data_IF_541403526467
#
_entry.id   IF_541403526467
#
_cell.length_a   1.000
_cell.length_b   1.000
_cell.length_c   1.000
_cell.angle_alpha   90.00
_cell.angle_beta   90.00
_cell.angle_gamma   90.00
#
_symmetry.space_group_name_H-M   'P 1'
#
loop_
_entity.id
_entity.type
_entity.pdbx_description
1 polymer ?
#
# COMPACT_ATOMS: atom_id res chain seq x y z
N UNK A 1 17.31 -20.74 6.07
CA UNK A 1 17.72 -21.00 4.47
C UNK A 1 16.52 -20.56 3.68
N UNK A 2 16.78 -19.84 2.98
CA UNK A 2 15.81 -18.94 1.85
C UNK A 2 15.98 -19.46 0.41
N UNK A 3 14.87 -19.40 -0.33
CA UNK A 3 14.82 -20.19 -1.67
C UNK A 3 15.42 -20.06 -2.71
N UNK A 4 15.28 -18.93 -2.51
CA UNK A 4 16.83 -18.13 -3.41
C UNK A 4 18.52 -18.01 -2.74
N UNK A 5 18.66 -18.20 -2.21
CA UNK A 5 19.99 -18.78 -1.48
C UNK A 5 20.64 -19.40 -2.47
N UNK A 6 21.76 -19.26 -2.81
CA UNK A 6 22.97 -19.72 -3.90
C UNK A 6 22.31 -18.97 -5.03
N UNK A 7 21.52 -18.30 -5.59
CA UNK A 7 20.82 -18.19 -6.86
C UNK A 7 20.80 -16.79 -7.50
N UNK A 8 20.34 -16.13 -6.23
CA UNK A 8 20.68 -14.44 -6.34
C UNK A 8 20.96 -13.60 -4.82
N UNK A 9 21.15 -12.72 -4.92
CA UNK A 9 21.62 -11.73 -4.16
C UNK A 9 20.21 -11.52 -3.08
N UNK A 10 20.70 -11.67 -1.87
CA UNK A 10 19.47 -10.75 -1.01
C UNK A 10 18.76 -9.31 -0.89
N UNK A 11 19.42 -8.55 -2.00
CA UNK A 11 19.45 -7.01 -2.51
C UNK A 11 18.96 -7.13 -3.86
N UNK A 12 19.29 -8.41 -4.58
CA UNK A 12 18.37 -7.97 -5.60
C UNK A 12 17.33 -8.89 -5.53
N UNK A 13 16.63 -10.07 -4.55
CA UNK A 13 15.26 -10.47 -3.93
C UNK A 13 14.84 -8.80 -3.15
N UNK A 14 15.49 -8.37 -2.71
CA UNK A 14 14.61 -7.06 -1.74
C UNK A 14 14.15 -5.86 -2.88
N UNK A 15 14.67 -6.00 -4.02
CA UNK A 15 14.60 -4.98 -5.05
C UNK A 15 12.88 -5.55 -6.24
N UNK A 16 13.50 -6.73 -6.34
CA UNK A 16 12.31 -7.43 -7.24
C UNK A 16 10.94 -7.95 -6.56
N UNK A 17 11.00 -8.74 -5.35
CA UNK A 17 10.07 -9.76 -5.08
C UNK A 17 8.74 -8.99 -5.04
N UNK A 18 9.07 -7.88 -4.08
CA UNK A 18 7.91 -6.95 -4.04
C UNK A 18 7.17 -6.51 -4.81
N UNK A 19 8.00 -6.77 -6.14
CA UNK A 19 7.38 -5.96 -7.71
C UNK A 19 6.95 -7.55 -7.98
N UNK A 20 7.49 -8.38 -7.95
CA UNK A 20 6.70 -9.81 -8.70
C UNK A 20 5.34 -10.39 -7.91
N UNK A 21 5.29 -9.97 -6.30
CA UNK A 21 4.20 -9.98 -5.68
C UNK A 21 3.26 -9.33 -6.08
N UNK A 22 3.35 -7.76 -6.13
CA UNK A 22 2.51 -6.99 -6.20
C UNK A 22 1.62 -7.22 -7.54
N UNK A 23 2.33 -7.91 -8.66
CA UNK A 23 1.67 -8.23 -9.75
C UNK A 23 1.20 -9.11 -9.70
N UNK A 24 1.26 -10.11 -8.83
CA UNK A 24 0.56 -11.83 -8.66
C UNK A 24 -0.53 -11.62 -7.62
N UNK A 25 -0.19 -10.87 -6.56
CA UNK A 25 -1.51 -10.36 -5.92
C UNK A 25 -2.83 -9.69 -6.44
N UNK A 26 -2.21 -8.65 -6.54
CA UNK A 26 -2.99 -7.53 -7.54
C UNK A 26 -3.35 -7.77 -9.01
N UNK A 27 -2.94 -8.67 -9.55
CA UNK A 27 -3.60 -9.74 -10.67
C UNK A 27 -4.48 -10.55 -10.16
N UNK A 28 -4.27 -11.09 -9.04
CA UNK A 28 -4.99 -12.22 -8.89
C UNK A 28 -6.32 -11.30 -8.70
N UNK A 29 -6.38 -10.57 -7.61
CA UNK A 29 -7.39 -9.87 -7.20
C UNK A 29 -8.37 -9.77 -8.66
N UNK A 30 -7.77 -8.84 -9.76
CA UNK A 30 -8.46 -8.46 -11.04
C UNK A 30 -8.73 -9.78 -11.85
N UNK A 31 -8.69 -11.20 -11.72
CA UNK A 31 -8.91 -11.56 -12.62
C UNK A 31 -10.11 -12.60 -11.50
N UNK A 32 -10.64 -12.34 -10.45
CA UNK A 32 -11.25 -12.67 -9.16
C UNK A 32 -12.77 -11.81 -9.34
N UNK A 33 -12.52 -10.27 -9.52
CA UNK A 33 -13.08 -9.53 -9.13
C UNK A 33 -14.14 -9.20 -9.57
N UNK A 34 -14.19 -9.84 -10.87
CA UNK A 34 -15.62 -9.64 -11.80
C UNK A 34 -16.45 -11.28 -11.80
N UNK A 35 -16.28 -11.77 -10.93
CA UNK A 35 -16.44 -13.04 -10.80
C UNK A 35 -17.72 -13.11 -9.88
N UNK A 36 -19.04 -13.68 -10.09
CA UNK A 36 -20.36 -13.77 -9.61
C UNK A 36 -20.10 -14.11 -7.80
N UNK A 37 -19.18 -15.02 -7.26
CA UNK A 37 -19.06 -15.06 -6.05
C UNK A 37 -18.28 -14.32 -5.09
N UNK A 38 -17.74 -13.14 -5.77
CA UNK A 38 -16.70 -11.98 -4.92
C UNK A 38 -17.78 -10.81 -5.08
N UNK A 39 -18.92 -11.10 -5.85
CA UNK A 39 -19.33 -9.74 -6.06
C UNK A 39 -20.15 -9.03 -5.04
N UNK A 40 -20.58 -10.10 -4.25
CA UNK A 40 -21.43 -9.70 -3.22
C UNK A 40 -20.52 -9.80 -2.06
N UNK A 41 -18.78 -9.19 -2.36
CA UNK A 41 -18.42 -8.57 -0.59
C UNK A 41 -17.55 -7.53 -1.42
N UNK A 42 -17.92 -6.95 -2.93
CA UNK A 42 -17.29 -5.87 -3.39
C UNK A 42 -17.75 -4.86 -2.54
N UNK A 43 -17.14 -3.71 -1.94
CA UNK A 43 -17.69 -2.12 -1.61
C UNK A 43 -18.85 -1.70 -2.89
N UNK A 44 -17.77 -1.23 -3.80
CA UNK A 44 -18.27 -0.80 -5.24
C UNK A 44 -19.13 -2.03 -6.39
N UNK A 45 -20.02 -1.08 -6.94
CA UNK A 45 -19.78 -2.13 -8.10
C UNK A 45 -19.15 -1.91 -9.25
N UNK A 46 -18.96 -2.70 -10.05
CA UNK A 46 -18.66 -2.85 -11.67
C UNK A 46 -18.94 -1.54 -12.46
N UNK A 47 -20.49 -1.42 -11.98
CA UNK A 47 -20.40 -0.12 -12.95
C UNK A 47 -19.79 1.28 -12.10
N UNK A 48 -19.94 1.22 -11.03
CA UNK A 48 -19.61 2.50 -10.43
C UNK A 48 -18.10 2.71 -10.19
N UNK A 49 -17.12 1.57 -10.89
CA UNK A 49 -15.69 1.53 -11.15
C UNK A 49 -15.59 2.32 -12.25
N UNK A 50 -16.82 1.67 -13.24
CA UNK A 50 -16.60 2.27 -14.53
C UNK A 50 -16.77 3.84 -14.90
N UNK A 51 -17.65 4.01 -14.07
CA UNK A 51 -18.19 5.71 -13.90
C UNK A 51 -17.45 6.27 -13.41
N UNK A 52 -17.08 6.10 -12.22
CA UNK A 52 -16.68 7.21 -11.23
C UNK A 52 -15.08 7.34 -11.39
N UNK A 53 -14.52 6.04 -12.05
CA UNK A 53 -12.82 6.01 -12.34
C UNK A 53 -12.71 7.50 -13.54
N UNK A 54 -11.36 7.95 -13.46
CA UNK A 54 -11.78 9.12 -14.76
C UNK A 54 -9.98 8.39 -15.28
N UNK A 55 -9.84 7.67 -15.46
CA UNK A 55 -8.78 6.77 -15.79
C UNK A 55 -9.03 5.24 -15.91
N UNK A 56 -8.52 4.79 -17.19
CA UNK A 56 -8.39 3.66 -17.58
C UNK A 56 -7.49 2.34 -17.23
N UNK A 57 -7.75 1.30 -17.06
CA UNK A 57 -6.73 -0.32 -16.68
C UNK A 57 -5.46 0.37 -17.18
N UNK A 58 -5.11 0.63 -18.55
CA UNK A 58 -3.82 0.88 -19.40
C UNK A 58 -2.82 1.54 -19.01
N UNK A 59 -3.64 2.69 -18.61
CA UNK A 59 -2.88 4.04 -17.99
C UNK A 59 -2.65 3.66 -16.35
N UNK A 60 -3.46 3.04 -16.06
CA UNK A 60 -2.74 2.90 -14.44
C UNK A 60 -1.91 1.56 -14.28
N UNK A 61 -1.86 1.03 -15.04
CA UNK A 61 -0.26 -0.23 -15.40
C UNK A 61 0.59 0.52 -15.73
N UNK A 62 0.91 1.22 -17.18
CA UNK A 62 1.52 2.01 -17.26
C UNK A 62 2.10 2.91 -15.81
N UNK A 63 1.55 3.28 -15.55
CA UNK A 63 1.69 4.45 -14.31
C UNK A 63 2.40 3.37 -12.95
N UNK A 64 1.87 2.52 -12.97
CA UNK A 64 2.30 1.62 -11.56
C UNK A 64 3.91 0.61 -12.29
N UNK A 65 3.93 0.97 -13.53
CA UNK A 65 5.06 -0.45 -14.10
C UNK A 65 6.38 1.37 -13.83
N UNK A 66 5.82 2.22 -14.36
CA UNK A 66 6.74 3.56 -14.18
C UNK A 66 7.59 4.07 -12.62
N UNK A 67 6.22 3.78 -11.44
CA UNK A 67 6.67 3.76 -10.34
C UNK A 67 7.68 2.77 -9.51
N UNK A 68 6.88 1.60 -10.32
CA UNK A 68 8.06 0.01 -9.85
C UNK A 68 9.56 0.30 -10.67
N UNK A 69 9.79 0.95 -12.00
CA UNK A 69 11.35 1.54 -12.35
C UNK A 69 11.53 2.27 -11.34
N UNK A 70 11.14 3.44 -10.97
CA UNK A 70 11.48 4.20 -10.12
C UNK A 70 12.17 3.67 -8.68
N UNK A 71 11.21 2.78 -7.97
CA UNK A 71 11.59 1.79 -7.12
C UNK A 71 12.55 1.17 -6.87
N UNK A 72 12.52 0.25 -8.11
CA UNK A 72 13.71 -0.39 -8.27
C UNK A 72 15.11 0.40 -8.43
N UNK A 73 15.54 1.25 -9.41
CA UNK A 73 16.32 1.83 -9.27
C UNK A 73 16.94 2.79 -7.80
N UNK A 74 15.93 2.95 -7.25
CA UNK A 74 16.36 3.44 -6.25
C UNK A 74 17.31 2.54 -4.73
N UNK A 75 16.11 1.53 -5.00
CA UNK A 75 16.47 0.53 -4.00
C UNK A 75 17.84 -0.11 -4.32
N UNK A 76 18.15 -0.51 -5.72
CA UNK A 76 19.37 -0.77 -6.11
C UNK A 76 20.73 0.21 -6.09
N UNK A 77 20.08 1.76 -5.99
CA UNK A 77 20.89 2.34 -5.52
C UNK A 77 21.56 2.53 -3.48
N UNK A 78 20.27 2.25 -3.28
CA UNK A 78 20.28 2.39 -1.47
C UNK A 78 21.27 0.73 -1.07
N UNK A 79 20.85 -0.51 -1.44
CA UNK A 79 21.70 -1.36 -1.71
C UNK A 79 23.26 -1.19 -1.85
N UNK A 80 23.32 -0.70 -3.24
CA UNK A 80 24.79 -0.41 -3.27
C UNK A 80 25.73 0.46 -2.31
N UNK A 81 24.92 1.57 -1.58
CA UNK A 81 25.81 2.45 -0.65
C UNK A 81 25.87 1.81 0.64
N UNK A 82 24.75 0.76 0.91
CA UNK A 82 24.58 0.35 2.10
C UNK A 82 25.08 -0.92 2.49
N UNK A 83 24.78 -1.82 1.35
CA UNK A 83 25.81 -2.75 1.60
C UNK A 83 27.22 -3.36 1.52
N UNK A 84 27.79 -3.25 2.20
CA UNK A 84 29.51 -3.74 2.55
C UNK A 84 29.74 -4.83 2.12
N UNK A 85 30.23 -6.06 0.82
CA UNK A 85 30.66 -7.01 0.61
C UNK A 85 31.99 -7.47 1.22
N UNK A 86 32.50 -6.59 1.70
CA UNK A 86 33.40 -7.37 2.34
C UNK A 86 33.55 -7.54 4.38
N UNK A 87 31.73 -7.76 4.27
CA UNK A 87 31.04 -7.95 5.76
C UNK A 87 30.39 -9.26 5.57
N UNK A 88 30.26 -10.68 6.41
CA UNK A 88 29.33 -11.40 6.74
C UNK A 88 28.25 -10.94 7.45
N UNK A 89 26.92 -10.85 6.71
CA UNK A 89 25.79 -10.43 6.99
C UNK A 89 25.32 -11.70 8.26
N UNK A 90 24.96 -11.40 9.16
CA UNK A 90 24.47 -12.81 9.98
C UNK A 90 23.34 -12.44 10.29
N UNK A 91 22.43 -13.15 10.26
CA UNK A 91 20.64 -12.98 9.97
C UNK A 91 20.19 -12.60 11.51
N UNK A 92 19.84 -11.73 12.25
CA UNK A 92 19.19 -11.62 13.57
C UNK A 92 18.24 -12.80 13.99
N UNK A 93 18.71 -13.42 15.18
CA UNK A 93 17.38 -14.18 15.70
C UNK A 93 16.07 -13.56 15.76
N UNK A 94 14.71 -15.20 15.32
CA UNK A 94 13.28 -14.09 14.70
C UNK A 94 12.92 -13.21 15.76
N UNK A 95 13.01 -13.20 16.41
CA UNK A 95 12.72 -11.95 17.65
C UNK A 95 12.99 -10.73 17.58
N UNK A 96 14.44 -10.55 17.26
CA UNK A 96 14.90 -9.26 16.93
C UNK A 96 14.43 -9.06 15.13
N UNK A 97 13.75 -9.83 14.25
CA UNK A 97 13.53 -9.61 13.05
C UNK A 97 12.56 -9.33 13.06
N UNK A 98 11.36 -9.98 14.10
CA UNK A 98 10.22 -9.35 14.43
C UNK A 98 9.67 -7.98 15.21
N UNK A 99 10.88 -7.56 16.10
CA UNK A 99 10.85 -6.32 16.22
C UNK A 99 11.44 -5.04 15.24
N UNK A 100 12.59 -5.46 14.13
CA UNK A 100 12.49 -4.88 13.57
C UNK A 100 11.52 -4.74 12.36
N UNK A 101 10.73 -5.63 12.42
CA UNK A 101 9.52 -5.08 11.83
C UNK A 101 8.89 -4.73 11.90
N UNK A 102 8.13 -4.56 13.34
CA UNK A 102 7.37 -3.59 13.85
C UNK A 102 8.05 -2.48 14.24
N UNK A 103 9.11 -1.64 14.08
CA UNK A 103 10.09 -0.36 13.91
C UNK A 103 9.97 0.00 12.58
N UNK A 104 9.80 -0.81 11.42
CA UNK A 104 9.84 -0.71 9.95
C UNK A 104 8.52 -0.35 9.90
N UNK A 105 7.54 -0.66 10.20
CA UNK A 105 5.80 -0.52 10.01
C UNK A 105 5.57 0.65 11.22
N UNK A 106 6.15 1.21 12.25
CA UNK A 106 6.04 2.45 13.01
C UNK A 106 6.56 3.45 12.15
N UNK A 107 7.90 3.10 11.34
CA UNK A 107 8.68 4.22 10.99
C UNK A 107 8.03 4.90 9.41
N UNK A 108 7.37 3.46 8.75
CA UNK A 108 6.13 3.86 7.29
C UNK A 108 5.35 4.32 7.74
N UNK A 109 4.14 4.12 8.81
CA UNK A 109 3.23 4.85 8.62
C UNK A 109 3.34 6.18 9.10
N UNK A 110 4.59 6.77 9.99
CA UNK A 110 4.76 7.97 10.11
C UNK A 110 5.18 8.73 9.40
N UNK A 111 5.77 8.05 8.44
CA UNK A 111 6.31 8.88 7.31
C UNK A 111 5.52 9.46 6.41
N UNK A 112 4.48 8.26 6.26
CA UNK A 112 3.59 8.19 4.96
C UNK A 112 2.06 8.66 5.37
N UNK A 113 1.60 9.12 6.30
CA UNK A 113 0.84 9.91 7.32
C UNK A 113 0.96 11.49 7.03
N UNK A 114 2.36 11.45 7.61
CA UNK A 114 2.97 13.36 7.82
C UNK A 114 2.45 13.54 6.12
N UNK A 115 3.42 12.97 5.22
CA UNK A 115 3.74 13.24 3.91
C UNK A 115 2.68 13.61 2.84
N UNK A 116 1.49 12.65 3.16
CA UNK A 116 0.09 12.00 2.37
C UNK A 116 -0.68 13.18 2.98
N UNK A 117 -0.69 13.90 4.68
CA UNK A 117 -1.83 14.49 5.00
C UNK A 117 -1.40 15.42 4.31
N UNK A 118 0.24 16.27 4.05
CA UNK A 118 0.96 17.84 3.84
C UNK A 118 0.23 18.03 2.09
N UNK A 119 0.49 16.62 1.48
CA UNK A 119 -0.18 16.42 0.10
C UNK A 119 -1.79 17.03 -0.33
N UNK A 120 -2.39 16.62 1.02
CA UNK A 120 -3.87 16.63 0.48
C UNK A 120 -4.07 18.41 0.90
N UNK A 121 -3.35 19.04 2.30
CA UNK A 121 -3.50 20.12 2.79
C UNK A 121 -2.70 21.10 2.10
N UNK A 122 -1.95 20.90 1.37
CA UNK A 122 -1.49 21.77 0.23
C UNK A 122 -2.03 21.76 -0.84
N UNK A 123 -2.61 23.16 -1.16
CA UNK A 123 -3.55 22.79 -2.53
C UNK A 123 -2.48 22.99 -3.89
N UNK A 124 -1.44 23.10 -4.00
CA UNK A 124 -0.32 22.69 -5.46
C UNK A 124 -0.01 21.93 -5.50
N UNK A 125 0.59 20.57 -3.94
CA UNK A 125 0.35 19.20 -4.14
C UNK A 125 -0.95 18.70 -3.98
N UNK A 126 -2.03 18.64 -3.29
CA UNK A 126 -3.46 18.15 -4.29
C UNK A 126 -3.32 18.15 -5.29
N UNK A 127 -3.10 19.69 -6.24
CA UNK A 127 -4.12 19.81 -7.37
C UNK A 127 -2.98 18.82 -8.55
N UNK A 128 -1.69 19.11 -8.43
CA UNK A 128 -0.74 18.80 -9.54
C UNK A 128 0.00 17.38 -9.93
N UNK A 129 -0.03 16.93 -7.84
CA UNK A 129 0.72 15.80 -7.80
C UNK A 129 -0.36 14.82 -7.23
N UNK A 130 -1.16 14.78 -6.03
CA UNK A 130 -2.36 13.41 -5.34
C UNK A 130 -3.41 13.47 -5.62
N UNK A 131 -3.81 14.65 -6.46
CA UNK A 131 -5.16 14.09 -7.58
C UNK A 131 -4.74 13.66 -8.33
N UNK A 132 -3.45 12.94 -9.06
CA UNK A 132 -3.37 11.74 -9.99
C UNK A 132 -4.10 10.36 -9.61
N UNK A 133 -3.46 10.23 -7.65
CA UNK A 133 -3.89 9.13 -7.32
C UNK A 133 -5.36 8.94 -6.82
N UNK A 134 -5.97 10.05 -6.70
CA UNK A 134 -7.61 10.38 -6.45
C UNK A 134 -8.03 10.30 -7.98
N UNK A 135 -7.47 9.93 -8.94
CA UNK A 135 -8.47 9.86 -9.88
C UNK A 135 -8.98 8.55 -10.32
N UNK A 136 -8.47 7.69 -9.46
CA UNK A 136 -9.00 6.55 -8.82
C UNK A 136 -10.35 6.52 -8.18
N UNK A 137 -11.52 7.21 -8.12
CA UNK A 137 -12.16 7.40 -6.91
C UNK A 137 -13.07 5.97 -6.41
N UNK A 138 -13.18 5.04 -6.98
CA UNK A 138 -13.14 3.29 -6.41
C UNK A 138 -12.29 2.83 -6.55
N UNK A 139 -10.93 2.81 -5.36
CA UNK A 139 -9.98 1.76 -5.45
C UNK A 139 -10.13 0.54 -5.83
N UNK A 140 -9.11 -0.28 -6.39
CA UNK A 140 -8.98 -1.57 -6.83
C UNK A 140 -7.63 -1.82 -6.90
N UNK A 141 -7.13 -3.17 -6.80
CA UNK A 141 -6.04 -4.12 -6.40
C UNK A 141 -4.94 -3.23 -7.23
N UNK A 142 -5.53 -3.20 -8.56
CA UNK A 142 -4.40 -2.57 -9.32
C UNK A 142 -4.17 -1.60 -9.45
N UNK A 143 -4.06 -0.50 -9.04
CA UNK A 143 -4.52 1.02 -8.63
C UNK A 143 -3.79 1.10 -7.41
N UNK A 144 -3.21 0.09 -6.33
CA UNK A 144 -3.02 0.49 -5.52
C UNK A 144 -1.47 1.35 -5.33
N UNK A 145 -0.70 1.15 -6.38
CA UNK A 145 0.61 1.89 -6.61
C UNK A 145 0.36 2.95 -7.78
N UNK A 146 -0.94 3.42 -8.29
CA UNK A 146 -0.83 3.97 -9.03
C UNK A 146 -0.59 5.67 -8.88
N UNK A 147 0.58 6.02 -8.65
CA UNK A 147 0.80 7.73 -8.12
C UNK A 147 1.13 8.45 -8.97
N UNK A 148 1.74 10.07 -8.71
CA UNK A 148 2.71 10.41 -9.32
C UNK A 148 3.79 9.83 -9.25
N UNK A 149 4.66 10.13 -10.18
CA UNK A 149 6.10 9.69 -9.99
C UNK A 149 6.47 10.27 -8.81
N UNK A 150 6.27 11.63 -8.65
CA UNK A 150 6.81 12.36 -7.77
C UNK A 150 6.32 11.84 -6.17
N UNK A 151 5.50 11.78 -6.18
CA UNK A 151 4.36 10.91 -5.13
C UNK A 151 5.16 9.36 -4.63
N UNK A 152 5.25 8.89 -5.65
CA UNK A 152 5.57 7.82 -5.30
C UNK A 152 7.04 7.13 -4.53
N UNK A 153 8.17 8.20 -5.29
CA UNK A 153 9.51 8.58 -4.57
C UNK A 153 8.98 9.00 -3.19
N UNK A 154 8.40 9.77 -2.88
CA UNK A 154 8.26 10.79 -1.48
C UNK A 154 7.62 9.57 -0.35
N UNK A 155 6.51 9.13 -1.05
CA UNK A 155 5.59 8.23 -0.12
C UNK A 155 6.33 6.82 0.30
N UNK A 156 6.31 6.27 -1.17
CA UNK A 156 6.79 4.71 -0.75
C UNK A 156 7.75 4.36 -0.71
N UNK A 157 8.74 4.88 -2.02
CA UNK A 157 10.12 4.80 -2.30
C UNK A 157 10.90 5.62 -0.47
N UNK A 158 11.04 6.67 -0.51
CA UNK A 158 11.95 7.46 0.56
C UNK A 158 11.40 6.97 1.60
N UNK A 159 9.49 6.78 2.09
CA UNK A 159 9.45 6.09 3.65
C UNK A 159 9.77 4.30 3.33
N UNK A 160 9.84 3.86 2.65
CA UNK A 160 10.60 2.39 2.27
C UNK A 160 12.09 2.49 3.09
N UNK A 161 12.47 3.03 2.27
CA UNK A 161 14.52 3.56 2.59
C UNK A 161 14.37 4.24 4.00
N UNK A 162 13.67 4.71 4.26
CA UNK A 162 13.87 5.35 6.32
C UNK A 162 13.26 4.52 6.88
N UNK A 163 12.30 3.90 6.54
CA UNK A 163 12.08 2.24 7.54
C UNK A 163 13.09 1.16 7.38
N UNK A 164 13.55 1.09 5.94
CA UNK A 164 14.67 -0.02 5.95
C UNK A 164 16.07 0.55 6.94
N UNK A 165 16.50 1.51 7.06
CA UNK A 165 17.61 2.66 7.50
C UNK A 165 17.43 2.10 8.91
N UNK A 166 15.93 2.92 9.84
CA UNK A 166 15.82 3.18 10.80
C UNK A 166 16.03 1.56 12.09
N UNK A 167 14.89 0.46 10.97
CA UNK A 167 15.05 -0.52 11.55
C UNK A 167 15.72 -1.46 11.97
N UNK A 168 17.31 -0.82 10.95
CA UNK A 168 18.57 -2.15 10.90
C UNK A 168 18.21 -3.17 10.92
N UNK A 169 17.29 -3.79 9.87
CA UNK A 169 16.74 -4.75 9.02
C UNK A 169 18.34 -5.04 8.19
N UNK A 170 18.19 -6.52 8.21
CA UNK A 170 19.05 -6.95 6.92
C UNK A 170 18.69 -7.05 5.46
N UNK A 171 19.08 -6.81 4.24
CA UNK A 171 18.85 -7.10 2.89
C UNK A 171 18.02 -8.61 3.12
N UNK A 172 18.09 -9.50 3.53
CA UNK A 172 17.11 -10.89 3.78
C UNK A 172 16.12 -10.43 4.07
N UNK A 173 15.84 -9.70 5.34
CA UNK A 173 14.75 -9.61 6.30
C UNK A 173 13.86 -8.22 5.72
N UNK A 174 14.41 -7.42 4.91
CA UNK A 174 13.82 -6.52 3.97
C UNK A 174 12.99 -7.19 2.88
N UNK A 175 13.72 -8.01 2.66
CA UNK A 175 12.53 -8.82 1.33
C UNK A 175 11.79 -8.95 1.79
N UNK A 176 11.54 -9.71 3.01
CA UNK A 176 9.96 -10.33 3.46
C UNK A 176 8.93 -8.64 4.12
N UNK A 177 9.89 -8.20 4.53
CA UNK A 177 8.89 -6.99 5.17
C UNK A 177 8.37 -5.82 3.69
N UNK A 178 8.78 -5.81 2.96
CA UNK A 178 8.87 -4.92 1.42
C UNK A 178 7.31 -5.91 0.97
N UNK A 179 7.74 -7.13 0.99
CA UNK A 179 6.88 -8.13 0.20
C UNK A 179 5.56 -7.83 1.26
N UNK A 180 5.65 -8.26 2.57
CA UNK A 180 4.01 -7.72 3.69
C UNK A 180 3.55 -6.70 3.12
N UNK A 181 4.81 -5.89 3.32
CA UNK A 181 3.80 -3.93 2.89
C UNK A 181 3.24 -3.97 1.72
N UNK A 182 3.50 -4.68 0.48
CA UNK A 182 3.00 -4.84 -0.54
C UNK A 182 1.40 -5.31 -0.85
N UNK A 183 1.74 -6.49 0.04
CA UNK A 183 0.23 -7.22 -0.21
C UNK A 183 -0.45 -6.03 0.83
N UNK A 184 0.08 -5.74 1.82
CA UNK A 184 -0.71 -4.65 2.92
C UNK A 184 -1.48 -3.69 2.01
N UNK A 185 -0.89 -2.70 1.12
CA UNK A 185 -1.22 -1.69 0.64
C UNK A 185 -2.31 -2.08 -0.25
N UNK A 186 -1.76 -3.68 -1.42
CA UNK A 186 -2.84 -4.25 -2.29
C UNK A 186 -4.02 -4.18 -1.57
N UNK A 187 -3.80 -5.45 -0.32
CA UNK A 187 -5.30 -5.32 0.22
C UNK A 187 -6.24 -3.99 0.38
N UNK A 188 -5.42 -3.14 1.04
CA UNK A 188 -6.23 -1.79 1.27
C UNK A 188 -6.64 -1.14 0.14
N UNK A 189 -6.15 -1.37 -0.57
CA UNK A 189 -6.73 -0.95 -1.99
C UNK A 189 -8.09 -1.81 -2.75
N UNK A 190 -8.13 -2.94 -2.46
CA UNK A 190 -8.82 -4.06 -3.14
C UNK A 190 -9.95 -4.00 -3.57
N UNK A 191 -10.85 -2.98 -2.52
CA UNK A 191 -12.41 -3.18 -3.02
C UNK A 191 -13.17 -4.74 -2.30
N UNK A 192 -12.56 -4.89 -1.84
CA UNK A 192 -13.63 -6.25 -0.97
C UNK A 192 -12.97 -6.64 -0.06
N UNK A 193 -14.35 -6.83 0.54
CA UNK A 193 -14.26 -6.58 1.95
C UNK A 193 -14.87 -8.47 1.98
N UNK A 194 -13.98 -9.44 2.26
CA UNK A 194 -13.21 -11.08 2.08
C UNK A 194 -13.53 -11.48 3.32
N UNK A 195 -14.53 -12.61 3.80
CA UNK A 195 -14.26 -13.15 5.14
C UNK A 195 -13.00 -13.86 5.38
N UNK A 196 -12.85 -13.65 6.33
CA UNK A 196 -10.87 -14.11 7.18
C UNK A 196 -10.16 -13.74 6.46
N UNK A 197 -10.46 -12.60 5.90
CA UNK A 197 -9.26 -11.70 5.40
C UNK A 197 -8.06 -11.33 6.65
N UNK A 198 -7.15 -11.81 6.91
CA UNK A 198 -6.24 -11.87 8.02
C UNK A 198 -5.83 -10.43 8.23
N UNK A 199 -5.32 -9.78 6.93
CA UNK A 199 -4.92 -8.12 6.71
C UNK A 199 -6.22 -7.15 7.83
N UNK A 200 -7.56 -7.41 7.14
CA UNK A 200 -8.36 -6.65 7.47
C UNK A 200 -8.53 -7.02 9.13
N UNK A 201 -8.79 -8.03 9.29
CA UNK A 201 -8.70 -8.16 10.77
C UNK A 201 -7.60 -8.15 12.21
N UNK A 202 -6.68 -7.78 11.58
CA UNK A 202 -5.09 -7.46 12.56
C UNK A 202 -4.89 -6.17 12.24
N UNK A 203 -5.28 -5.08 10.79
CA UNK A 203 -4.95 -3.92 10.97
C UNK A 203 -6.26 -3.26 10.47
N UNK A 204 -6.32 -1.37 11.39
CA UNK A 204 -7.21 -1.20 11.62
C UNK A 204 -7.46 0.11 9.94
N UNK A 205 -6.44 0.24 9.22
CA UNK A 205 -6.24 0.36 7.87
C UNK A 205 -6.61 -0.77 7.33
N UNK A 206 -7.50 -0.54 6.23
CA UNK A 206 -8.48 -1.97 5.33
C UNK A 206 -8.97 -1.16 4.45
N UNK A 207 -9.50 -1.90 3.44
CA UNK A 207 -10.09 -1.79 2.53
C UNK A 207 -11.16 -0.88 2.55
N UNK A 208 -11.78 -0.67 3.45
CA UNK A 208 -12.98 -0.04 3.87
C UNK A 208 -12.65 1.33 4.64
N UNK A 209 -11.42 1.43 5.31
CA UNK A 209 -11.10 2.52 5.61
C UNK A 209 -10.27 3.73 4.80
N UNK A 210 -9.92 3.01 3.70
CA UNK A 210 -9.35 3.73 2.51
C UNK A 210 -9.68 4.18 1.52
N UNK A 211 -11.19 3.40 1.40
CA UNK A 211 -12.16 3.07 0.43
C UNK A 211 -12.82 4.81 0.49
N UNK A 212 -13.46 5.07 1.95
CA UNK A 212 -13.91 6.27 2.60
C UNK A 212 -12.51 7.63 2.98
N UNK A 213 -11.80 7.48 1.88
CA UNK A 213 -10.42 8.53 2.07
C UNK A 213 -11.19 9.03 0.70
N UNK A 214 -11.20 7.93 -0.43
CA UNK A 214 -10.83 8.17 -1.54
C UNK A 214 -12.59 8.43 -2.12
N UNK A 215 -13.36 8.59 -1.37
CA UNK A 215 -14.50 9.50 -1.36
C UNK A 215 -14.42 10.97 -1.41
N UNK A 216 -15.42 11.75 -2.12
CA UNK A 216 -15.06 12.88 -2.53
C UNK A 216 -15.12 13.48 -0.76
N UNK A 217 -16.25 13.26 0.13
CA UNK A 217 -16.41 13.38 1.41
C UNK A 217 -15.13 13.33 2.05
N UNK A 218 -14.19 12.01 2.33
CA UNK A 218 -13.31 11.41 2.65
C UNK A 218 -12.33 12.41 2.43
N UNK A 219 -11.73 12.75 1.45
CA UNK A 219 -10.39 13.30 1.24
C UNK A 219 -9.91 14.51 2.41
N UNK A 220 -10.70 14.84 2.88
CA UNK A 220 -10.00 15.31 4.72
C UNK A 220 -9.52 14.45 5.78
N UNK A 221 -9.88 12.90 5.83
CA UNK A 221 -9.29 11.83 6.78
C UNK A 221 -9.05 10.90 6.14
N UNK A 222 -8.43 10.05 7.29
CA UNK A 222 -8.08 8.28 6.96
C UNK A 222 -6.53 8.67 6.41
N UNK A 223 -5.47 9.43 6.79
CA UNK A 223 -4.49 10.00 5.93
C UNK A 223 -2.91 8.75 5.90
N UNK A 224 -3.67 7.93 7.19
CA UNK A 224 -2.44 7.13 7.49
C UNK A 224 -2.66 5.89 6.88
N UNK A 225 -1.46 4.86 6.72
CA UNK A 225 -0.94 4.08 5.58
C UNK A 225 0.64 3.78 5.77
N UNK A 226 0.51 2.24 5.53
CA UNK A 226 -0.19 1.24 5.30
C UNK A 226 -1.21 0.31 6.72
N UNK A 227 -0.45 0.35 8.18
CA UNK A 227 -0.39 -0.63 8.69
C UNK A 227 -1.21 0.12 9.80
N UNK A 228 -1.73 0.99 10.55
CA UNK A 228 -1.97 1.51 11.77
C UNK A 228 -2.95 2.66 11.29
N UNK A 229 -3.96 3.06 12.03
CA UNK A 229 -4.95 4.64 12.08
C UNK A 229 -4.08 4.98 13.31
N UNK A 230 -3.25 4.93 13.59
CA UNK A 230 -2.71 5.79 15.46
C UNK A 230 -2.69 6.91 14.73
N UNK A 231 -1.76 8.01 13.90
CA UNK A 231 -1.70 9.17 13.74
C UNK A 231 -3.08 9.84 13.30
N UNK A 232 -4.19 9.35 12.70
CA UNK A 232 -5.39 9.70 12.26
C UNK A 232 -5.96 10.03 13.93
N UNK A 233 -5.71 9.26 14.46
CA UNK A 233 -6.72 9.15 15.92
C UNK A 233 -6.00 10.48 16.80
N UNK A 234 -5.07 10.25 16.52
CA UNK A 234 -3.93 11.09 17.73
C UNK A 234 -4.08 12.40 17.12
N UNK A 235 -4.14 12.86 15.85
CA UNK A 235 -4.71 13.66 14.85
C UNK A 235 -5.65 14.36 14.72
N UNK A 236 -7.03 13.83 14.99
CA UNK A 236 -8.14 13.96 15.07
C UNK A 236 -8.60 13.55 13.64
N UNK A 237 -7.60 13.08 12.60
CA UNK A 237 -8.19 12.71 11.22
C UNK A 237 -8.94 11.61 11.09
N UNK A 238 -9.50 11.18 11.84
CA UNK A 238 -9.85 9.85 11.95
C UNK A 238 -11.24 9.64 11.55
N UNK A 239 -11.72 9.25 10.35
CA UNK A 239 -13.07 9.26 10.17
C UNK A 239 -13.95 7.39 10.29
N UNK A 240 -14.31 7.67 11.24
CA UNK A 240 -15.26 6.32 11.76
C UNK A 240 -16.03 5.72 10.57
N UNK A 241 -16.47 4.87 10.44
CA UNK A 241 -17.47 4.19 9.14
C UNK A 241 -18.64 2.90 10.01
N UNK A 242 -19.70 2.78 9.20
CA UNK A 242 -20.34 1.39 9.37
C UNK A 242 -20.30 0.71 8.02
N UNK A 243 -20.06 -0.34 7.65
CA UNK A 243 -19.93 -1.12 6.93
C UNK A 243 -21.55 -1.92 6.80
N UNK A 244 -22.57 -1.60 5.61
CA UNK A 244 -23.79 -1.73 5.35
C UNK A 244 -23.90 -2.91 3.79
N UNK A 245 -24.70 -3.70 3.97
CA UNK A 245 -24.84 -5.09 3.15
C UNK A 245 -26.11 -3.88 2.27
N UNK A 246 -25.79 -3.89 0.90
CA UNK A 246 -26.08 -3.67 0.02
C UNK A 246 -27.56 -4.68 -0.61
N UNK A 247 -28.82 -3.60 -0.84
CA UNK A 247 -30.00 -4.91 -1.24
C UNK A 247 -30.14 -5.30 -2.21
N UNK A 248 -28.53 -5.30 -3.31
CA UNK A 248 -28.12 -5.83 -4.68
C UNK A 248 -26.66 -6.73 -4.23
N UNK A 249 -25.91 -7.00 -3.22
CA UNK A 249 -25.07 -7.89 -2.59
C UNK A 249 -24.05 -6.81 -2.55
N UNK A 250 -22.74 -7.58 -1.97
CA UNK A 250 -21.71 -6.41 -1.61
C UNK A 250 -22.21 -5.38 -0.20
N UNK A 251 -21.06 -4.80 -0.25
CA UNK A 251 -21.03 -3.65 1.10
C UNK A 251 -20.81 -2.75 0.45
N UNK A 252 -21.26 -1.47 1.42
CA UNK A 252 -20.79 -0.55 1.52
C UNK A 252 -20.25 0.56 3.08
N UNK A 253 -19.38 1.26 2.18
CA UNK A 253 -18.33 1.74 3.51
C UNK A 253 -19.33 3.27 3.86
N UNK A 254 -20.02 3.37 5.03
CA UNK A 254 -20.83 4.30 5.21
C UNK A 254 -19.62 5.60 6.36
N UNK A 255 -19.24 6.87 6.10
CA UNK A 255 -18.79 7.58 6.80
C UNK A 255 -20.06 8.04 8.26
N UNK A 256 -19.57 7.50 9.90
CA UNK A 256 -20.54 7.59 10.99
C UNK A 256 -19.97 9.04 10.71
N UNK A 257 -21.22 10.03 10.38
CA UNK A 257 -21.11 11.38 10.79
C UNK A 257 -21.98 11.55 12.35
N UNK A 258 -21.07 12.41 13.00
CA UNK A 258 -22.04 13.62 13.80
C UNK A 258 -22.93 13.86 13.49
#
# INVERSE_FOLDING_TARGET
MVPWEGYVSDETMGTFAPIVLYWVYAGGYQLVLHRRPLERYRLHTQAEEEEKNLVGLAAVVRGVLLQQLVQAIVAMILFMVTSDSSTVVVQPPITIQAFQFLVAMLVMDSWQYFVHRYMHQNKFLYRHIHSQHHRLIVPYAIGALYNHPLEGLLLDTVGGAISFLVSGMTPRTSVFFFCFAVLKTVDDHCGLWLPYNIFQSLFQNNTAYHDIHHQLQGTKYNYSQPFFSIWDRILGTHMPYNLVHRKEGGFEARPLRD
#
